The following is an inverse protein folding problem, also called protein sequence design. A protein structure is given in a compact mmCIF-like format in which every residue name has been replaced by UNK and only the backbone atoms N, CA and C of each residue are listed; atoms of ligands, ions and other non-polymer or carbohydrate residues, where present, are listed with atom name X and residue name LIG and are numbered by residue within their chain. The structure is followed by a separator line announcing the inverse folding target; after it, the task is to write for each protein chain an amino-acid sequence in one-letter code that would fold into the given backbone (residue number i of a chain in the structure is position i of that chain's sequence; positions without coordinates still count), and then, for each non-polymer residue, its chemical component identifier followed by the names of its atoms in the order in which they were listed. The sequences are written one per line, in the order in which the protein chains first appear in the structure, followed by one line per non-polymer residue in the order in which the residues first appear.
data_IF_902962572901
#
_entry.id   IF_902962572901
#
_cell.length_a   1.000
_cell.length_b   1.000
_cell.length_c   1.000
_cell.angle_alpha   90.00
_cell.angle_beta   90.00
_cell.angle_gamma   90.00
#
_symmetry.space_group_name_H-M   'P 1'
#
loop_
_entity.id
_entity.type
_entity.pdbx_description
1 polymer ?
#
# COMPACT_ATOMS: atom_id res chain seq x y z
N UNK A 1 -5.07 16.97 49.21
CA UNK A 1 -5.37 16.16 47.98
C UNK A 1 -4.64 15.93 46.46
N UNK A 2 -4.58 14.90 46.08
CA UNK A 2 -3.70 14.92 44.81
C UNK A 2 -2.49 13.82 45.10
N UNK A 3 -2.70 12.55 45.51
CA UNK A 3 -1.34 11.53 44.89
C UNK A 3 -2.08 10.86 43.38
N UNK A 4 -1.09 11.43 42.63
CA UNK A 4 -1.18 11.51 40.95
C UNK A 4 -0.51 9.71 41.44
N UNK A 5 -1.45 8.91 41.43
CA UNK A 5 -0.48 7.89 41.30
C UNK A 5 -0.61 7.28 39.84
N UNK A 6 0.93 8.02 39.36
CA UNK A 6 1.29 7.40 37.84
C UNK A 6 1.20 5.76 37.71
N UNK A 7 0.33 5.18 37.53
CA UNK A 7 0.15 3.36 37.20
C UNK A 7 0.98 3.80 35.97
N UNK A 8 2.56 3.55 36.80
CA UNK A 8 3.60 2.48 35.89
C UNK A 8 2.96 1.72 34.88
N UNK A 9 2.98 1.75 33.54
CA UNK A 9 2.81 0.94 32.21
C UNK A 9 3.62 -0.41 32.94
N UNK A 10 2.96 -1.51 33.55
CA UNK A 10 3.07 -2.83 33.97
C UNK A 10 3.86 -3.52 32.71
N UNK A 11 4.93 -3.91 32.51
CA UNK A 11 5.75 -3.83 31.40
C UNK A 11 5.59 -5.18 31.09
N UNK A 12 4.84 -5.67 30.01
CA UNK A 12 4.23 -6.58 29.34
C UNK A 12 5.20 -8.01 29.50
N UNK A 13 5.24 -9.12 29.61
CA UNK A 13 5.49 -10.25 29.09
C UNK A 13 6.11 -10.48 27.74
N UNK A 14 5.42 -9.60 26.80
CA UNK A 14 5.98 -9.57 25.84
C UNK A 14 6.53 -8.15 25.30
N UNK A 15 6.52 -7.21 26.39
CA UNK A 15 7.95 -6.33 25.99
C UNK A 15 9.35 -6.77 26.69
N UNK A 16 9.16 -7.55 27.79
CA UNK A 16 10.26 -8.13 27.76
C UNK A 16 10.95 -9.31 26.71
N UNK A 17 9.69 -9.75 26.31
CA UNK A 17 10.42 -10.71 25.07
C UNK A 17 10.71 -9.87 23.97
N UNK A 18 10.69 -8.68 23.64
CA UNK A 18 10.92 -8.06 22.44
C UNK A 18 12.40 -7.48 23.06
N UNK A 19 12.71 -6.86 23.95
CA UNK A 19 13.62 -6.28 24.82
C UNK A 19 14.83 -7.29 24.51
N UNK A 20 14.77 -8.55 25.07
CA UNK A 20 15.28 -9.73 24.82
C UNK A 20 15.75 -9.83 23.62
N UNK A 21 15.24 -10.09 22.33
CA UNK A 21 15.22 -10.12 21.17
C UNK A 21 16.20 -9.04 20.31
N UNK A 22 16.37 -7.77 21.06
CA UNK A 22 16.80 -6.07 20.93
C UNK A 22 17.99 -6.55 21.29
N UNK A 23 18.10 -6.78 22.74
CA UNK A 23 19.58 -6.74 23.64
C UNK A 23 20.30 -8.36 22.20
N UNK A 24 19.84 -9.25 22.16
CA UNK A 24 20.34 -10.46 21.90
C UNK A 24 21.15 -9.95 20.41
N UNK A 25 20.14 -9.32 19.48
CA UNK A 25 20.65 -8.63 18.14
C UNK A 25 21.69 -7.91 18.14
N UNK A 26 21.64 -6.64 19.59
CA UNK A 26 22.61 -5.94 19.78
C UNK A 26 24.07 -6.51 20.02
N UNK A 27 23.62 -7.49 21.22
CA UNK A 27 25.45 -8.52 21.52
C UNK A 27 25.57 -9.16 20.16
N UNK A 28 25.36 -9.65 19.01
CA UNK A 28 25.50 -9.92 18.03
C UNK A 28 26.26 -9.26 17.01
N UNK A 29 25.07 -7.70 16.86
CA UNK A 29 26.32 -6.76 16.29
C UNK A 29 27.38 -6.82 16.84
N UNK A 30 27.67 -6.49 18.10
CA UNK A 30 28.97 -6.10 19.01
C UNK A 30 29.99 -7.37 18.41
N UNK A 31 29.58 -8.59 18.61
CA UNK A 31 29.95 -9.69 18.16
C UNK A 31 31.01 -9.59 16.69
N UNK A 32 29.83 -9.22 15.44
CA UNK A 32 30.27 -9.07 14.24
C UNK A 32 31.67 -7.85 14.37
N UNK A 33 30.89 -6.25 14.64
CA UNK A 33 32.67 -5.99 15.12
C UNK A 33 33.54 -6.75 15.35
N UNK A 34 33.83 -7.38 16.94
CA UNK A 34 34.96 -7.52 17.02
C UNK A 34 35.67 -8.84 16.18
N UNK A 35 34.96 -9.73 15.74
CA UNK A 35 35.69 -10.43 14.86
C UNK A 35 35.79 -10.02 13.38
N UNK A 36 35.35 -8.79 12.85
CA UNK A 36 35.99 -7.84 12.13
C UNK A 36 37.49 -7.29 11.81
N UNK A 37 37.57 -7.07 13.48
CA UNK A 37 38.88 -6.24 14.18
C UNK A 37 39.48 -7.31 13.89
N UNK A 38 39.16 -8.75 14.55
CA UNK A 38 39.99 -9.78 14.44
C UNK A 38 40.99 -10.48 13.41
N UNK A 39 39.41 -10.70 12.22
CA UNK A 39 39.75 -10.77 11.08
C UNK A 39 40.70 -10.19 9.75
N UNK A 40 40.54 -8.34 10.49
CA UNK A 40 41.80 -7.41 9.86
C UNK A 40 43.16 -7.51 10.54
N UNK A 41 42.95 -7.67 11.82
CA UNK A 41 44.56 -7.76 11.70
C UNK A 41 45.26 -9.22 12.00
N UNK A 42 44.19 -10.47 11.43
CA UNK A 42 44.92 -11.72 11.19
C UNK A 42 45.54 -11.19 10.04
N UNK A 43 44.83 -10.58 8.84
CA UNK A 43 45.49 -9.74 7.56
C UNK A 43 46.54 -9.39 7.43
N UNK A 44 47.05 -8.98 8.52
CA UNK A 44 48.63 -7.77 8.52
C UNK A 44 49.00 -8.38 9.04
N UNK A 45 48.82 -9.62 10.39
CA UNK A 45 49.74 -10.87 10.34
C UNK A 45 50.31 -11.68 9.19
N UNK A 46 49.12 -11.98 8.29
CA UNK A 46 49.31 -13.06 7.53
C UNK A 46 50.57 -12.14 6.35
N UNK A 47 50.76 -10.45 5.98
CA UNK A 47 51.00 -10.01 5.40
C UNK A 47 52.29 -9.76 5.90
N UNK A 48 52.47 -9.47 7.25
CA UNK A 48 53.77 -9.52 7.50
C UNK A 48 54.53 -10.85 7.66
N UNK A 49 53.87 -12.22 8.08
CA UNK A 49 54.62 -13.11 7.93
C UNK A 49 55.29 -13.51 6.71
N UNK A 50 54.62 -13.29 5.27
CA UNK A 50 54.91 -13.32 4.24
C UNK A 50 55.99 -12.32 3.63
N UNK A 51 56.58 -11.14 4.64
CA UNK A 51 57.30 -10.05 4.45
C UNK A 51 58.65 -11.11 4.77
N UNK A 52 58.41 -11.43 5.81
CA UNK A 52 59.35 -12.01 6.90
C UNK A 52 59.86 -13.44 5.92
N UNK A 53 59.16 -14.29 5.04
CA UNK A 53 59.52 -15.65 4.47
C UNK A 53 58.93 -16.85 5.31
N UNK A 54 58.15 -16.42 6.35
CA UNK A 54 57.87 -17.65 7.00
C UNK A 54 56.52 -18.04 6.35
N UNK A 55 56.81 -19.04 5.99
CA UNK A 55 55.66 -19.20 4.67
C UNK A 55 54.44 -20.21 5.52
N UNK A 56 54.68 -21.32 6.61
CA UNK A 56 53.83 -22.14 6.72
C UNK A 56 53.21 -21.08 8.38
N UNK A 57 53.29 -20.19 9.39
CA UNK A 57 53.14 -18.92 9.72
C UNK A 57 51.43 -18.15 9.22
N UNK A 58 52.41 -17.96 7.76
CA UNK A 58 51.19 -17.30 6.79
C UNK A 58 50.08 -17.89 6.74
N UNK A 59 50.38 -19.44 6.17
CA UNK A 59 49.23 -20.77 5.96
C UNK A 59 48.03 -20.70 7.57
N UNK A 60 49.06 -20.58 8.46
CA UNK A 60 47.95 -20.88 9.55
C UNK A 60 47.04 -19.70 10.23
N UNK A 61 47.79 -18.31 9.96
CA UNK A 61 46.89 -16.94 9.74
C UNK A 61 46.04 -16.66 8.64
N UNK A 62 45.83 -17.42 7.64
CA UNK A 62 45.10 -17.21 6.38
C UNK A 62 43.85 -18.38 6.78
N UNK A 63 43.98 -19.80 7.44
CA UNK A 63 43.58 -20.32 7.84
C UNK A 63 42.62 -20.62 9.12
N UNK A 64 42.98 -19.19 10.11
CA UNK A 64 42.18 -19.02 11.40
C UNK A 64 41.55 -18.08 10.27
N UNK A 65 41.61 -17.04 9.49
CA UNK A 65 40.86 -15.96 8.88
C UNK A 65 39.91 -16.19 8.27
N UNK A 66 40.06 -17.61 7.48
CA UNK A 66 39.06 -18.43 6.84
C UNK A 66 38.09 -18.91 7.94
N UNK A 67 38.28 -19.70 8.72
CA UNK A 67 37.69 -19.75 9.93
C UNK A 67 36.41 -18.81 10.35
N UNK A 68 37.11 -17.83 10.71
CA UNK A 68 36.65 -16.08 11.42
C UNK A 68 35.12 -15.80 10.40
N UNK A 69 35.49 -15.69 8.86
CA UNK A 69 35.19 -15.35 7.52
C UNK A 69 33.78 -16.49 8.01
N UNK A 70 34.14 -17.33 8.32
CA UNK A 70 32.80 -18.30 7.96
C UNK A 70 31.90 -18.03 9.40
N UNK A 71 32.65 -17.89 10.73
CA UNK A 71 31.95 -17.88 12.04
C UNK A 71 31.21 -16.46 11.89
N UNK A 72 31.59 -15.19 10.69
CA UNK A 72 30.66 -13.97 10.63
C UNK A 72 29.81 -14.10 10.00
N UNK A 73 30.20 -15.19 8.21
CA UNK A 73 28.85 -15.61 7.74
C UNK A 73 27.60 -15.74 8.20
N UNK A 74 27.89 -16.48 9.54
CA UNK A 74 26.63 -17.31 10.43
C UNK A 74 26.34 -16.83 11.26
N UNK A 75 27.17 -15.71 11.91
CA UNK A 75 26.28 -14.40 12.52
C UNK A 75 25.28 -13.46 11.95
N UNK A 76 25.97 -13.32 10.95
CA UNK A 76 25.58 -11.93 9.30
C UNK A 76 23.93 -12.99 9.27
N UNK A 77 24.00 -14.06 8.63
CA UNK A 77 22.42 -15.17 8.67
C UNK A 77 21.77 -15.00 10.22
N UNK A 78 22.37 -15.35 11.00
CA UNK A 78 21.26 -15.22 11.89
C UNK A 78 20.83 -14.06 12.81
N UNK A 79 21.96 -13.06 12.46
CA UNK A 79 21.40 -11.19 12.71
C UNK A 79 19.89 -10.96 11.83
N UNK A 80 20.02 -11.38 10.45
CA UNK A 80 19.00 -10.92 9.66
C UNK A 80 17.78 -11.84 9.49
N UNK A 81 17.87 -13.65 10.38
CA UNK A 81 16.67 -13.59 11.20
C UNK A 81 15.95 -13.15 11.86
N UNK A 82 17.20 -12.28 12.90
CA UNK A 82 16.60 -11.64 14.34
C UNK A 82 15.48 -10.81 13.56
N UNK A 83 16.72 -10.21 13.36
CA UNK A 83 15.64 -8.97 12.45
C UNK A 83 14.32 -9.17 11.86
N UNK A 84 14.69 -10.15 10.74
CA UNK A 84 13.14 -10.64 10.09
C UNK A 84 12.13 -11.03 11.67
N UNK A 85 12.57 -11.72 12.72
CA UNK A 85 11.57 -12.31 13.23
C UNK A 85 11.39 -10.93 13.80
N UNK A 86 12.51 -9.83 14.82
CA UNK A 86 11.72 -8.45 15.32
C UNK A 86 10.57 -7.76 14.70
N UNK A 87 10.73 -7.92 13.19
CA UNK A 87 9.76 -6.98 12.11
C UNK A 87 8.61 -7.66 12.43
N UNK A 88 8.63 -8.90 12.49
CA UNK A 88 7.54 -9.60 12.19
C UNK A 88 6.81 -9.61 13.79
N UNK A 89 6.97 -9.58 14.81
CA UNK A 89 6.51 -9.20 15.97
C UNK A 89 6.13 -7.82 15.79
N UNK A 90 6.50 -7.02 15.52
CA UNK A 90 6.27 -5.47 15.37
C UNK A 90 5.10 -5.59 14.99
N UNK A 91 4.98 -6.05 13.37
CA UNK A 91 4.10 -6.08 12.96
C UNK A 91 2.88 -6.93 13.37
N UNK A 92 2.97 -8.18 13.76
CA UNK A 92 1.96 -8.38 14.82
C UNK A 92 1.01 -7.98 16.28
N UNK A 93 1.73 -6.88 16.25
CA UNK A 93 1.47 -6.26 17.39
C UNK A 93 0.64 -5.21 17.30
N UNK A 94 1.14 -4.40 15.95
CA UNK A 94 0.32 -3.13 15.27
C UNK A 94 -1.32 -4.19 14.61
N UNK A 95 -1.06 -5.38 14.49
CA UNK A 95 -2.69 -6.40 13.63
C UNK A 95 -3.12 -6.70 14.70
N UNK A 96 -2.65 -6.71 15.99
CA UNK A 96 -3.81 -7.28 17.49
C UNK A 96 -4.21 -5.47 17.29
N UNK A 97 -3.70 -5.15 16.90
CA UNK A 97 -4.33 -3.29 17.45
C UNK A 97 -5.74 -3.16 16.40
N UNK A 98 -5.22 -3.34 15.01
CA UNK A 98 -5.95 -3.17 13.92
C UNK A 98 -7.33 -4.69 14.49
N UNK A 99 -7.17 -5.41 14.53
CA UNK A 99 -8.01 -6.35 15.24
C UNK A 99 -8.73 -5.92 16.45
N UNK A 100 -8.34 -5.07 17.13
CA UNK A 100 -9.42 -4.60 18.36
C UNK A 100 -10.09 -3.69 18.38
N UNK A 101 -9.35 -2.74 16.92
CA UNK A 101 -10.45 -1.67 15.99
C UNK A 101 -11.54 -2.16 15.43
N UNK A 102 -11.17 -2.95 14.47
CA UNK A 102 -12.44 -3.85 13.56
C UNK A 102 -13.28 -4.34 14.73
N UNK A 103 -12.96 -4.71 15.64
CA UNK A 103 -13.88 -5.65 16.64
C UNK A 103 -14.70 -4.16 17.12
N UNK A 104 -14.36 -3.52 17.48
CA UNK A 104 -14.85 -2.41 18.47
C UNK A 104 -15.88 -1.54 17.29
N UNK A 105 -15.40 -1.04 16.26
CA UNK A 105 -16.29 -0.98 14.76
C UNK A 105 -17.48 -1.86 14.84
N UNK A 106 -17.13 -2.68 14.91
CA UNK A 106 -17.80 -3.88 14.32
C UNK A 106 -19.21 -3.70 16.02
N UNK A 107 -18.69 -3.60 16.77
CA UNK A 107 -19.83 -3.78 18.27
C UNK A 107 -20.33 -2.43 17.91
N UNK A 108 -20.10 -1.19 17.56
CA UNK A 108 -20.63 0.21 17.33
C UNK A 108 -21.43 -0.16 16.39
N UNK A 109 -21.03 -0.78 15.13
CA UNK A 109 -22.28 -1.37 14.19
C UNK A 109 -23.59 -1.70 14.46
N UNK A 110 -22.93 -2.88 15.32
CA UNK A 110 -24.40 -3.48 15.94
C UNK A 110 -25.33 -2.70 16.84
N UNK A 111 -24.75 -1.93 17.30
CA UNK A 111 -25.69 -1.09 18.42
C UNK A 111 -26.13 0.01 17.27
N UNK A 112 -25.99 0.64 16.15
CA UNK A 112 -26.10 1.37 15.28
C UNK A 112 -27.49 0.79 14.75
N UNK A 113 -26.77 -0.72 14.29
CA UNK A 113 -28.51 -1.89 14.04
C UNK A 113 -29.22 -1.55 14.42
N UNK A 114 -29.12 -1.83 15.73
CA UNK A 114 -30.07 -1.90 17.00
C UNK A 114 -30.98 -0.91 17.00
N UNK A 115 -30.51 0.26 16.94
CA UNK A 115 -30.49 1.79 17.04
C UNK A 115 -31.70 1.76 15.99
N UNK A 116 -31.55 1.82 15.11
CA UNK A 116 -32.20 2.04 13.27
C UNK A 116 -33.06 1.05 13.55
N UNK A 117 -33.64 0.11 14.02
CA UNK A 117 -34.77 -0.97 14.29
C UNK A 117 -34.77 -2.34 13.62
N UNK A 118 -33.12 -2.38 13.82
CA UNK A 118 -32.49 -4.04 13.76
C UNK A 118 -33.31 -4.62 12.09
N UNK A 119 -33.59 -6.08 11.97
CA UNK A 119 -34.02 -6.40 10.96
C UNK A 119 -35.24 -6.42 10.46
N UNK A 120 -35.84 -6.08 11.62
CA UNK A 120 -37.47 -5.95 11.55
C UNK A 120 -37.70 -4.58 11.21
N UNK A 121 -37.53 -3.76 11.19
CA UNK A 121 -37.50 -1.99 10.54
C UNK A 121 -36.96 -2.33 8.89
N UNK A 122 -36.12 -2.72 8.96
CA UNK A 122 -35.66 -2.93 7.73
C UNK A 122 -36.86 -4.15 6.78
N UNK A 123 -37.42 -5.01 7.29
CA UNK A 123 -38.41 -5.98 6.80
C UNK A 123 -39.76 -5.36 6.59
N UNK A 124 -39.82 -4.32 7.24
CA UNK A 124 -41.13 -3.32 7.54
C UNK A 124 -40.86 -2.60 6.41
N UNK A 125 -39.93 -1.77 6.08
CA UNK A 125 -39.52 -0.86 5.29
C UNK A 125 -39.33 -1.06 3.64
N UNK A 126 -39.20 -2.69 3.51
CA UNK A 126 -39.42 -3.47 2.38
C UNK A 126 -40.65 -4.07 2.12
N UNK A 127 -41.08 -4.33 2.79
CA UNK A 127 -42.94 -4.71 2.96
C UNK A 127 -43.60 -3.54 2.58
N UNK A 128 -43.83 -2.27 2.92
CA UNK A 128 -44.08 -1.47 2.94
C UNK A 128 -43.98 -0.63 1.58
N UNK A 129 -42.85 -1.07 0.45
CA UNK A 129 -42.05 -0.64 -0.18
C UNK A 129 -42.94 -1.57 -1.04
N UNK A 130 -43.39 -2.63 -0.77
CA UNK A 130 -43.89 -3.64 -2.15
C UNK A 130 -45.11 -3.81 -2.16
N UNK A 131 -45.68 -3.37 -1.24
CA UNK A 131 -47.10 -2.87 -0.86
C UNK A 131 -47.23 -1.65 -1.64
N UNK A 132 -46.62 -0.87 -1.33
CA UNK A 132 -46.68 0.76 -2.05
C UNK A 132 -46.35 -0.06 -3.70
N UNK A 133 -45.88 -0.56 -4.27
CA UNK A 133 -45.18 -0.57 -5.58
C UNK A 133 -46.75 -1.22 -6.08
N UNK A 134 -47.15 -2.16 -5.46
CA UNK A 134 -48.44 -3.35 -5.80
C UNK A 134 -49.86 -2.30 -6.05
N UNK A 135 -49.83 -1.47 -4.95
CA UNK A 135 -50.85 -0.19 -5.13
C UNK A 135 -50.79 0.38 -5.77
N UNK A 136 -49.60 1.42 -6.70
CA UNK A 136 -49.56 1.84 -7.83
C UNK A 136 -49.49 0.93 -8.85
N UNK A 137 -49.27 -0.40 -9.02
CA UNK A 137 -49.34 -1.29 -10.37
C UNK A 137 -50.95 -1.22 -10.17
N UNK A 138 -51.55 -1.52 -9.34
CA UNK A 138 -52.75 -2.11 -9.09
C UNK A 138 -53.77 -0.32 -9.71
N UNK A 139 -53.19 0.98 -9.31
CA UNK A 139 -53.90 2.01 -9.69
C UNK A 139 -53.54 1.97 -11.19
N UNK A 140 -51.86 1.56 -11.35
CA UNK A 140 -51.89 1.86 -13.16
C UNK A 140 -52.66 0.62 -13.79
N UNK A 141 -52.98 -0.59 -13.87
CA UNK A 141 -54.03 -1.21 -14.29
C UNK A 141 -55.39 -0.75 -14.29
N UNK A 142 -55.76 -0.15 -13.27
CA UNK A 142 -57.50 0.46 -12.58
C UNK A 142 -57.20 1.36 -14.15
N UNK A 143 -56.28 2.39 -14.57
CA UNK A 143 -56.15 3.80 -15.45
C UNK A 143 -56.09 3.28 -16.53
N UNK A 144 -55.02 2.45 -16.94
CA UNK A 144 -55.16 1.92 -18.03
C UNK A 144 -56.12 1.10 -18.75
N UNK A 145 -56.80 0.48 -17.55
CA UNK A 145 -58.30 -0.01 -18.22
C UNK A 145 -59.05 0.56 -18.28
N UNK A 146 -59.41 2.06 -18.00
CA UNK A 146 -60.26 3.00 -18.58
C UNK A 146 -59.74 4.14 -19.17
N UNK A 147 -58.53 4.48 -19.74
CA UNK A 147 -58.24 5.04 -20.51
C UNK A 147 -58.85 4.45 -22.20
N UNK A 148 -58.53 5.22 -23.13
CA UNK A 148 -58.83 5.03 -24.07
C UNK A 148 -57.96 4.83 -25.05
N UNK A 149 -57.27 4.30 -26.19
CA UNK A 149 -56.29 4.76 -26.94
C UNK A 149 -55.97 5.67 -27.35
N UNK A 150 -57.00 6.27 -27.67
CA UNK A 150 -56.92 7.70 -28.23
C UNK A 150 -56.27 8.81 -27.07
N UNK A 151 -56.78 8.52 -25.71
CA UNK A 151 -56.20 9.13 -24.74
C UNK A 151 -54.85 9.03 -24.14
N UNK A 152 -54.63 7.93 -24.57
CA UNK A 152 -53.50 7.42 -23.58
C UNK A 152 -51.79 7.97 -25.14
N UNK A 153 -52.22 8.33 -26.35
CA UNK A 153 -51.56 9.04 -27.57
C UNK A 153 -52.06 10.59 -27.15
N UNK A 154 -52.94 11.13 -26.65
CA UNK A 154 -52.70 12.21 -25.82
C UNK A 154 -52.01 12.69 -24.72
N UNK A 155 -51.97 12.15 -23.56
CA UNK A 155 -50.72 11.88 -22.64
C UNK A 155 -49.65 11.45 -23.49
N UNK A 156 -49.63 10.62 -24.12
CA UNK A 156 -47.51 10.71 -24.35
C UNK A 156 -47.92 12.06 -25.57
N UNK A 157 -48.34 12.43 -25.91
CA UNK A 157 -48.43 14.19 -26.77
C UNK A 157 -47.78 14.95 -25.74
N UNK A 158 -48.36 14.69 -24.59
CA UNK A 158 -48.39 16.24 -23.45
C UNK A 158 -47.05 15.63 -22.75
N UNK A 159 -46.77 14.40 -22.74
CA UNK A 159 -45.21 14.33 -22.31
C UNK A 159 -44.02 14.28 -22.99
N UNK A 160 -44.33 14.12 -24.19
CA UNK A 160 -43.24 14.41 -25.09
C UNK A 160 -42.69 15.89 -25.46
N UNK A 161 -44.19 16.97 -25.27
CA UNK A 161 -44.00 18.28 -24.71
C UNK A 161 -43.33 18.75 -23.53
N UNK A 162 -43.96 18.06 -22.54
CA UNK A 162 -42.92 18.63 -21.64
C UNK A 162 -41.68 17.81 -21.11
N UNK A 163 -41.56 16.35 -22.04
CA UNK A 163 -39.79 16.43 -22.03
C UNK A 163 -39.25 17.34 -22.94
N UNK A 164 -39.58 17.81 -24.65
CA UNK A 164 -38.76 18.92 -25.26
C UNK A 164 -39.05 20.40 -24.21
N UNK A 165 -40.00 20.83 -22.84
CA UNK A 165 -39.43 21.80 -22.75
C UNK A 165 -38.94 21.39 -21.42
N UNK A 166 -38.42 20.34 -20.77
CA UNK A 166 -37.20 20.21 -20.06
C UNK A 166 -36.34 19.87 -20.44
N UNK A 167 -36.02 19.10 -22.22
CA UNK A 167 -34.67 19.56 -22.79
C UNK A 167 -34.20 21.13 -23.23
N UNK A 168 -35.65 21.85 -23.30
CA UNK A 168 -35.04 23.00 -23.95
C UNK A 168 -34.28 23.83 -22.88
N UNK A 169 -35.12 23.60 -21.64
CA UNK A 169 -34.53 24.41 -20.21
C UNK A 169 -33.32 24.08 -20.26
N UNK A 170 -33.48 22.70 -19.97
CA UNK A 170 -31.54 21.87 -19.72
C UNK A 170 -30.74 22.34 -20.63
N UNK A 171 -30.88 22.83 -21.81
CA UNK A 171 -29.66 23.83 -22.52
C UNK A 171 -29.35 22.49 -23.48
N UNK A 172 -29.97 21.33 -23.97
CA UNK A 172 -29.57 20.38 -24.63
C UNK A 172 -29.61 20.60 -26.25
N UNK A 173 -28.60 21.74 -26.75
CA UNK A 173 -28.64 21.57 -28.40
C UNK A 173 -27.94 20.85 -28.85
N UNK A 174 -28.50 19.64 -29.54
CA UNK A 174 -27.79 18.65 -30.11
C UNK A 174 -27.91 19.51 -31.55
N UNK A 175 -26.92 19.95 -31.79
CA UNK A 175 -26.48 21.21 -32.87
C UNK A 175 -26.60 20.57 -34.41
N UNK A 176 -26.48 20.87 -35.26
CA UNK A 176 -26.81 20.55 -36.53
C UNK A 176 -25.85 19.97 -37.18
N UNK A 177 -25.69 18.79 -37.97
CA UNK A 177 -25.10 17.94 -39.06
C UNK A 177 -24.30 19.18 -40.00
N UNK A 178 -22.82 19.63 -40.04
CA UNK A 178 -21.99 20.02 -40.96
C UNK A 178 -20.58 20.41 -40.12
N UNK A 179 -19.36 20.69 -41.17
CA UNK A 179 -19.04 19.73 -42.13
C UNK A 179 -17.86 18.73 -42.06
N UNK A 180 -17.74 17.71 -42.49
CA UNK A 180 -16.46 17.13 -42.77
C UNK A 180 -15.06 18.53 -43.38
N UNK A 181 -14.25 18.87 -42.54
CA UNK A 181 -12.85 19.59 -43.02
C UNK A 181 -12.10 19.48 -41.81
N UNK A 182 -11.00 18.56 -42.99
CA UNK A 182 -9.14 18.51 -42.99
C UNK A 182 -9.04 18.33 -41.60
N UNK A 183 -8.27 17.06 -41.56
CA UNK A 183 -7.11 16.87 -41.31
C UNK A 183 -5.85 17.70 -41.16
N UNK A 184 -5.27 18.43 -40.09
CA UNK A 184 -4.75 19.69 -39.68
C UNK A 184 -4.29 19.24 -38.59
N UNK A 185 -2.79 18.90 -38.29
CA UNK A 185 -2.05 19.28 -37.08
C UNK A 185 -2.22 19.96 -35.87
N UNK A 186 -2.41 18.83 -34.79
CA UNK A 186 -2.13 19.80 -33.34
C UNK A 186 -0.47 19.00 -33.31
N UNK A 187 0.48 20.29 -32.23
CA UNK A 187 1.39 20.59 -32.14
C UNK A 187 2.27 18.68 -31.40
N UNK A 188 3.32 18.41 -32.01
CA UNK A 188 4.02 16.85 -31.83
C UNK A 188 4.22 17.20 -30.37
N UNK A 189 3.16 16.51 -29.38
CA UNK A 189 3.89 15.92 -27.75
C UNK A 189 4.68 15.32 -28.01
N UNK A 190 6.01 15.28 -27.24
CA UNK A 190 7.18 14.36 -27.75
C UNK A 190 6.69 12.73 -27.08
N UNK A 191 6.31 12.08 -28.13
CA UNK A 191 6.01 10.36 -28.45
C UNK A 191 7.64 9.73 -27.20
N UNK A 192 8.48 10.21 -26.74
CA UNK A 192 9.53 9.39 -25.89
C UNK A 192 8.92 8.94 -25.08
N UNK A 193 8.64 7.29 -25.05
CA UNK A 193 7.99 6.65 -23.87
C UNK A 193 9.06 6.77 -22.32
N UNK A 194 9.20 6.47 -21.25
CA UNK A 194 10.20 6.95 -20.23
C UNK A 194 11.06 6.81 -20.13
N UNK A 195 11.16 5.25 -20.66
CA UNK A 195 12.34 4.20 -21.00
C UNK A 195 13.22 4.57 -21.99
N UNK A 196 12.96 5.38 -23.23
CA UNK A 196 13.88 5.89 -24.09
C UNK A 196 14.93 7.44 -23.33
N UNK A 197 13.81 8.25 -22.69
CA UNK A 197 14.25 9.22 -22.19
C UNK A 197 15.37 8.95 -21.28
N UNK A 198 15.37 7.67 -20.27
CA UNK A 198 16.17 6.83 -19.15
C UNK A 198 17.92 6.87 -20.22
N UNK A 199 17.33 6.34 -21.13
CA UNK A 199 18.71 5.72 -22.25
C UNK A 199 19.42 6.99 -22.61
N UNK A 200 18.47 7.58 -23.28
CA UNK A 200 19.33 9.43 -23.82
C UNK A 200 20.09 9.76 -22.73
N UNK A 201 19.63 9.83 -21.62
CA UNK A 201 20.47 10.76 -20.45
C UNK A 201 21.38 9.62 -19.95
N UNK A 202 21.22 8.39 -19.62
CA UNK A 202 22.43 7.41 -19.50
C UNK A 202 23.52 7.92 -20.68
N UNK A 203 23.39 7.61 -21.95
CA UNK A 203 24.52 7.67 -23.27
C UNK A 203 24.72 9.22 -22.64
N UNK A 204 24.16 10.32 -22.58
CA UNK A 204 25.07 11.93 -22.51
C UNK A 204 25.41 11.67 -21.10
N UNK A 205 25.14 11.24 -20.04
CA UNK A 205 25.88 11.20 -19.03
C UNK A 205 27.31 10.27 -19.52
N UNK A 206 27.76 8.89 -19.89
CA UNK A 206 28.54 8.44 -20.49
C UNK A 206 29.69 9.41 -21.63
N UNK A 207 28.71 9.92 -22.12
CA UNK A 207 29.78 10.60 -23.19
C UNK A 207 30.61 12.36 -22.64
N UNK A 208 29.72 12.69 -21.27
CA UNK A 208 30.80 13.89 -20.72
C UNK A 208 31.65 13.21 -19.99
N UNK A 209 31.69 11.54 -19.27
CA UNK A 209 32.43 11.13 -18.94
C UNK A 209 33.98 11.04 -19.79
N UNK A 210 33.44 10.74 -20.92
CA UNK A 210 34.85 10.51 -21.92
C UNK A 210 35.00 11.49 -22.72
N UNK A 211 34.52 13.12 -22.30
CA UNK A 211 35.37 13.64 -22.66
C UNK A 211 36.40 14.93 -21.33
N UNK A 212 36.10 14.41 -20.86
CA UNK A 212 37.47 15.03 -19.43
C UNK A 212 38.88 14.29 -19.67
N UNK A 213 39.62 15.60 -20.95
CA UNK A 213 41.28 14.59 -20.43
C UNK A 213 41.51 14.84 -18.86
N UNK A 214 42.22 13.64 -18.24
CA UNK A 214 42.79 14.12 -17.26
C UNK A 214 43.98 14.96 -17.38
N UNK A 215 44.28 16.18 -16.99
CA UNK A 215 45.00 16.69 -17.03
C UNK A 215 46.11 16.26 -16.04
N UNK A 216 47.29 16.54 -16.99
CA UNK A 216 48.72 15.73 -15.86
C UNK A 216 49.11 17.45 -15.67
#
# INVERSE_FOLDING_TARGET
MGNSNSSGKKISAQDRAILDLKIQRDKLQQYQKRITTITSRETEIARECLRNGSKDKALLALRRKKYQESLLAKTDQQLAQLQALTSDVEFALVQKDVMFGLQQGTAVLKEIHKEMGGLDKVEMILSESEEAQAYQKEINEMLSGKMSNDDEDEVDRELGAMEREAQRAQGITTMPNAPSVTAGELPDAPGETPEEQIKRKGRERAARDRSEPIAA
#
